data_IF_759161752764
#
_entry.id   IF_759161752764
#
_cell.length_a   1.000
_cell.length_b   1.000
_cell.length_c   1.000
_cell.angle_alpha   90.00
_cell.angle_beta   90.00
_cell.angle_gamma   90.00
#
_symmetry.space_group_name_H-M   'P 1'
#
loop_
_entity.id
_entity.type
_entity.pdbx_description
1 polymer ?
#
# COMPACT_ATOMS: atom_id res chain seq x y z
N UNK A 1 7.89 -1.08 -46.31
CA UNK A 1 6.50 -1.34 -46.03
C UNK A 1 6.04 -1.35 -44.57
N UNK A 2 5.69 -0.63 -44.04
CA UNK A 2 5.36 -0.76 -42.43
C UNK A 2 4.38 -1.70 -42.00
N UNK A 3 5.01 -2.22 -40.76
CA UNK A 3 4.19 -3.45 -40.29
C UNK A 3 3.16 -2.80 -39.26
N UNK A 4 1.81 -2.67 -39.39
CA UNK A 4 1.45 -2.31 -38.71
C UNK A 4 1.01 -2.40 -36.95
N UNK A 5 2.14 -1.83 -35.97
CA UNK A 5 1.53 -2.44 -34.68
C UNK A 5 0.58 -1.37 -34.09
N UNK A 6 -0.54 -1.99 -34.01
CA UNK A 6 -1.71 -1.80 -33.46
C UNK A 6 -1.84 -2.90 -32.65
N UNK A 7 -1.03 -2.94 -31.51
CA UNK A 7 -1.94 -3.46 -30.31
C UNK A 7 -2.51 -2.64 -29.56
N UNK A 8 -3.83 -3.34 -30.34
CA UNK A 8 -5.03 -2.45 -29.22
C UNK A 8 -4.85 -2.78 -27.87
N UNK A 9 -4.25 -2.56 -26.68
CA UNK A 9 -4.80 -2.98 -25.26
C UNK A 9 -6.25 -2.84 -25.57
N UNK A 10 -7.09 -3.41 -25.37
CA UNK A 10 -8.32 -3.66 -24.91
C UNK A 10 -8.62 -2.66 -23.43
N UNK A 11 -8.66 -1.46 -23.62
CA UNK A 11 -9.38 -1.06 -22.66
C UNK A 11 -10.19 -1.52 -21.60
N UNK A 12 -10.53 -1.98 -21.04
CA UNK A 12 -11.57 -2.80 -20.10
C UNK A 12 -12.57 -1.45 -19.86
N UNK A 13 -13.79 -1.55 -20.61
CA UNK A 13 -14.53 -0.37 -20.17
C UNK A 13 -15.40 -0.56 -19.07
N UNK A 14 -14.86 0.31 -18.00
CA UNK A 14 -15.49 0.78 -16.71
C UNK A 14 -16.46 1.08 -17.12
N UNK A 15 -17.33 0.45 -15.93
CA UNK A 15 -19.15 1.08 -16.20
C UNK A 15 -19.52 2.52 -15.30
N UNK A 16 -20.02 3.02 -15.81
CA UNK A 16 -20.31 4.83 -14.89
C UNK A 16 -20.39 4.61 -13.53
N UNK A 17 -21.02 3.54 -13.40
CA UNK A 17 -20.93 2.94 -11.48
C UNK A 17 -19.74 2.69 -10.90
N UNK A 18 -18.83 2.10 -11.90
CA UNK A 18 -17.59 1.88 -11.18
C UNK A 18 -16.37 3.05 -11.27
N UNK A 19 -16.92 4.09 -12.06
CA UNK A 19 -16.20 5.55 -12.18
C UNK A 19 -16.42 6.59 -10.93
N UNK A 20 -17.95 6.44 -10.99
CA UNK A 20 -18.76 7.34 -9.24
C UNK A 20 -18.36 6.59 -8.05
N UNK A 21 -18.21 5.22 -7.99
CA UNK A 21 -17.38 4.37 -6.44
C UNK A 21 -16.02 4.99 -6.48
N UNK A 22 -15.12 5.29 -7.87
CA UNK A 22 -13.88 5.39 -7.70
C UNK A 22 -13.35 6.57 -7.04
N UNK A 23 -14.42 7.68 -7.75
CA UNK A 23 -14.36 8.90 -7.55
C UNK A 23 -14.66 9.76 -6.09
N UNK A 24 -15.37 8.96 -5.62
CA UNK A 24 -16.26 8.95 -3.93
C UNK A 24 -14.87 8.31 -2.95
N UNK A 25 -14.46 7.11 -3.63
CA UNK A 25 -13.29 6.65 -2.56
C UNK A 25 -11.99 7.22 -2.36
N UNK A 26 -11.71 7.78 -3.96
CA UNK A 26 -10.23 8.89 -4.25
C UNK A 26 -11.10 10.57 -4.18
N UNK A 27 -12.28 10.67 -3.87
CA UNK A 27 -12.53 12.18 -3.34
C UNK A 27 -11.32 12.65 -2.37
N UNK A 28 -10.23 14.00 -2.67
CA UNK A 28 -9.61 14.70 -1.33
C UNK A 28 -10.68 14.86 -0.27
N UNK A 29 -11.14 14.80 0.91
CA UNK A 29 -11.89 15.42 1.33
C UNK A 29 -11.54 16.68 2.19
N UNK A 30 -11.10 17.47 0.89
CA UNK A 30 -11.27 18.97 1.31
C UNK A 30 -11.68 19.44 2.69
N UNK A 31 -12.53 18.72 3.60
CA UNK A 31 -13.71 19.26 4.40
C UNK A 31 -12.97 18.13 5.52
N UNK A 32 -12.14 17.39 5.74
CA UNK A 32 -11.82 16.96 7.09
C UNK A 32 -11.36 18.35 8.21
N UNK A 33 -11.47 19.01 8.47
CA UNK A 33 -11.76 19.72 9.52
C UNK A 33 -12.16 19.15 10.71
N UNK A 34 -10.35 18.92 11.15
CA UNK A 34 -10.27 18.57 12.28
C UNK A 34 -11.29 18.34 13.40
N UNK A 35 -12.25 17.46 13.64
CA UNK A 35 -14.02 17.96 14.47
C UNK A 35 -13.12 18.04 16.04
N UNK A 36 -12.51 19.69 16.66
CA UNK A 36 -12.55 19.24 17.67
C UNK A 36 -13.41 19.70 18.79
N UNK A 37 -14.40 19.46 18.08
CA UNK A 37 -15.81 19.61 19.19
C UNK A 37 -16.10 17.48 19.32
N UNK A 38 -15.15 16.81 18.64
CA UNK A 38 -15.10 15.40 19.57
C UNK A 38 -14.34 15.96 21.00
N UNK A 39 -15.29 16.46 22.19
CA UNK A 39 -14.53 16.30 23.49
C UNK A 39 -14.42 14.65 24.01
N UNK A 40 -13.72 13.92 23.34
CA UNK A 40 -12.87 12.85 23.64
C UNK A 40 -12.49 13.60 25.16
N UNK A 41 -12.56 12.95 26.52
CA UNK A 41 -11.92 13.28 27.82
C UNK A 41 -10.43 12.95 27.76
N UNK A 42 -10.30 13.79 27.10
CA UNK A 42 -8.18 13.37 27.70
C UNK A 42 -7.99 13.90 28.64
N UNK A 43 -8.08 12.07 29.34
CA UNK A 43 -7.51 12.10 30.92
C UNK A 43 -5.76 12.46 30.79
N UNK A 44 -5.48 13.65 31.21
CA UNK A 44 -4.13 14.07 31.19
C UNK A 44 -3.35 12.46 31.57
N UNK A 45 -2.22 12.63 31.55
CA UNK A 45 -1.24 11.82 31.92
C UNK A 45 -0.78 11.84 33.06
N UNK A 46 -0.94 13.33 33.62
CA UNK A 46 -0.98 13.18 35.19
C UNK A 46 -2.23 13.08 36.02
N UNK A 47 -3.41 12.47 35.79
CA UNK A 47 -4.24 12.23 36.15
C UNK A 47 -4.31 10.67 36.51
N UNK A 48 -3.54 9.77 36.32
CA UNK A 48 -3.20 8.47 36.73
C UNK A 48 -2.81 7.99 38.30
N UNK A 49 -3.16 8.30 39.11
CA UNK A 49 -3.42 7.72 40.77
C UNK A 49 -3.84 6.50 40.86
N UNK A 50 -4.75 5.54 39.91
CA UNK A 50 -5.33 4.85 39.91
C UNK A 50 -4.71 3.47 38.66
N UNK A 51 -4.19 2.47 39.03
CA UNK A 51 -3.46 1.35 38.50
C UNK A 51 -1.75 1.92 37.60
N UNK A 52 -1.30 1.00 38.18
CA UNK A 52 0.28 1.24 37.34
C UNK A 52 0.08 0.13 36.01
N UNK A 53 -0.46 1.31 35.41
CA UNK A 53 -0.41 0.10 33.97
C UNK A 53 1.04 0.18 33.60
N UNK A 54 1.45 -0.88 34.10
CA UNK A 54 3.00 -1.25 33.43
C UNK A 54 3.32 -1.60 32.31
N UNK A 55 3.97 -0.51 31.31
CA UNK A 55 4.41 -0.31 30.00
C UNK A 55 4.86 -1.50 29.99
N UNK A 56 4.59 -2.34 28.90
CA UNK A 56 5.04 -3.27 28.59
C UNK A 56 6.65 -3.21 28.24
N UNK A 57 7.79 -4.04 28.20
CA UNK A 57 8.92 -3.66 28.08
C UNK A 57 8.80 -4.12 26.96
N UNK A 58 10.07 -3.25 26.13
CA UNK A 58 9.94 -3.14 25.12
C UNK A 58 10.80 -4.88 24.84
N UNK A 59 10.50 -6.10 24.43
CA UNK A 59 11.16 -6.72 23.98
C UNK A 59 10.99 -7.23 22.79
N UNK A 60 12.00 -6.61 21.84
CA UNK A 60 11.89 -7.28 20.79
C UNK A 60 12.72 -8.68 20.82
N UNK A 61 11.66 -9.40 19.51
CA UNK A 61 12.05 -10.63 18.84
C UNK A 61 13.32 -10.48 18.91
N UNK A 62 13.94 -9.94 17.69
CA UNK A 62 15.15 -9.88 17.24
C UNK A 62 15.86 -8.62 17.71
N UNK A 63 17.40 -8.79 17.48
CA UNK A 63 18.54 -8.35 18.56
C UNK A 63 18.39 -6.60 17.85
N UNK A 64 18.55 -5.90 19.15
CA UNK A 64 18.71 -4.45 18.41
C UNK A 64 19.58 -4.23 17.29
N UNK A 65 19.16 -3.62 16.37
CA UNK A 65 20.71 -3.49 15.24
C UNK A 65 20.24 -3.52 14.11
N UNK A 66 21.30 -2.95 13.08
CA UNK A 66 21.35 -3.34 11.73
C UNK A 66 21.24 -4.93 11.41
N UNK A 67 20.46 -5.27 10.45
CA UNK A 67 20.44 -6.87 10.69
C UNK A 67 20.57 -7.09 8.73
N UNK A 68 22.11 -7.03 8.52
CA UNK A 68 22.72 -7.28 7.01
C UNK A 68 22.64 -8.33 6.75
N UNK A 69 22.75 -8.83 5.65
CA UNK A 69 22.95 -9.58 5.00
C UNK A 69 24.14 -10.63 5.33
N UNK A 70 24.58 -11.98 5.60
CA UNK A 70 25.63 -12.66 6.03
C UNK A 70 26.69 -12.71 5.44
N UNK A 71 26.02 -12.18 3.67
CA UNK A 71 27.11 -12.55 2.92
C UNK A 71 28.35 -10.94 2.52
N UNK A 72 27.71 -9.68 3.75
CA UNK A 72 28.31 -8.32 3.43
C UNK A 72 29.68 -8.79 3.80
N UNK A 73 30.93 -8.83 2.71
CA UNK A 73 32.10 -8.26 3.21
C UNK A 73 32.29 -6.92 3.10
N UNK A 74 33.47 -6.71 3.79
CA UNK A 74 34.09 -4.98 3.69
C UNK A 74 34.16 -4.92 1.98
N UNK A 75 34.41 -5.35 0.97
CA UNK A 75 34.09 -5.22 -0.63
C UNK A 75 33.10 -5.12 -1.05
N UNK A 76 31.85 -5.90 -0.89
CA UNK A 76 30.95 -5.63 -1.36
C UNK A 76 29.82 -4.83 -0.61
N UNK A 77 30.12 -4.34 0.53
CA UNK A 77 29.31 -3.49 1.24
C UNK A 77 28.66 -2.43 0.43
N UNK A 78 29.18 -1.64 -0.71
CA UNK A 78 28.63 -0.96 -1.42
C UNK A 78 27.72 -1.22 -2.33
N UNK A 79 27.17 -2.79 -2.71
CA UNK A 79 26.50 -3.52 -3.11
C UNK A 79 24.98 -3.29 -2.42
N UNK A 80 25.10 -3.51 -0.95
CA UNK A 80 24.28 -3.78 -0.16
C UNK A 80 23.49 -2.23 0.56
N UNK A 81 24.51 -1.00 -0.23
CA UNK A 81 23.99 0.46 0.64
C UNK A 81 23.24 0.97 -0.84
N UNK A 82 22.89 0.72 -1.63
CA UNK A 82 22.14 0.87 -2.40
C UNK A 82 20.14 1.41 -2.28
N UNK A 83 19.48 2.40 -2.47
CA UNK A 83 18.37 2.77 -2.02
C UNK A 83 17.62 1.35 -1.79
N UNK A 84 17.31 0.48 -2.96
CA UNK A 84 16.67 -0.52 -3.03
C UNK A 84 17.18 -1.69 -1.83
N UNK A 85 18.58 -1.50 -1.46
CA UNK A 85 18.91 -2.73 -0.79
C UNK A 85 18.34 -2.64 0.80
N UNK A 86 18.71 -0.90 0.88
CA UNK A 86 17.87 -0.30 2.54
C UNK A 86 16.87 -0.75 2.12
N UNK A 87 15.70 -0.12 1.50
CA UNK A 87 14.41 -0.84 0.99
C UNK A 87 13.73 -2.24 1.61
N UNK A 88 14.49 -2.99 1.49
CA UNK A 88 14.26 -4.33 1.38
C UNK A 88 14.62 -5.03 2.54
N UNK A 89 15.63 -4.46 3.50
CA UNK A 89 15.63 -4.65 5.21
C UNK A 89 14.26 -4.31 5.83
N UNK A 90 13.34 -3.40 5.42
CA UNK A 90 12.37 -2.83 6.28
C UNK A 90 11.16 -3.35 5.74
N UNK A 91 10.97 -3.92 4.01
CA UNK A 91 10.13 -4.91 3.32
C UNK A 91 10.95 -5.90 3.19
N UNK A 92 11.20 -6.96 4.01
CA UNK A 92 11.94 -8.12 3.44
C UNK A 92 10.79 -9.18 2.55
N UNK A 93 11.00 -9.97 1.74
CA UNK A 93 10.60 -10.84 1.31
C UNK A 93 9.54 -11.35 1.63
N UNK A 94 9.94 -12.39 2.91
CA UNK A 94 8.96 -12.63 3.43
C UNK A 94 7.53 -11.88 3.92
N UNK A 95 7.97 -10.86 4.39
CA UNK A 95 7.03 -9.90 4.95
C UNK A 95 6.33 -9.35 3.39
N UNK A 96 6.59 -9.49 2.48
CA UNK A 96 5.90 -8.94 1.62
C UNK A 96 5.45 -10.13 1.19
N UNK A 97 5.71 -11.58 0.77
CA UNK A 97 5.12 -12.89 0.46
C UNK A 97 3.82 -12.72 1.54
N UNK A 98 3.50 -12.15 2.63
CA UNK A 98 3.07 -12.52 4.02
C UNK A 98 1.70 -11.21 3.61
N UNK A 99 2.20 -9.99 2.94
CA UNK A 99 0.97 -9.24 2.97
C UNK A 99 0.51 -9.39 1.17
N UNK A 100 0.86 -10.42 0.29
CA UNK A 100 0.50 -10.59 -0.77
C UNK A 100 -0.34 -11.42 -0.08
N UNK A 101 0.08 -12.32 0.01
CA UNK A 101 -1.49 -13.61 0.74
C UNK A 101 -2.41 -13.18 1.98
N UNK A 102 -2.05 -12.15 2.63
CA UNK A 102 -3.45 -11.60 3.37
C UNK A 102 -4.36 -10.80 2.62
N UNK A 103 -3.48 -10.10 1.69
CA UNK A 103 -4.34 -9.08 0.35
C UNK A 103 -4.74 -10.09 -0.46
N UNK A 104 -4.34 -11.23 -1.17
CA UNK A 104 -5.00 -12.13 -1.90
C UNK A 104 -6.43 -12.67 -1.12
N UNK A 105 -6.29 -13.16 0.33
CA UNK A 105 -7.15 -13.65 0.76
C UNK A 105 -8.33 -12.94 1.43
N UNK A 106 -7.78 -11.26 1.60
CA UNK A 106 -8.82 -10.20 1.49
C UNK A 106 -9.78 -10.18 0.01
N UNK A 107 -9.02 -10.17 -0.76
CA UNK A 107 -9.92 -9.84 -2.02
C UNK A 107 -10.77 -11.58 -2.43
N UNK A 108 -10.50 -12.51 -2.22
CA UNK A 108 -10.95 -13.39 -2.45
C UNK A 108 -12.36 -13.13 -1.47
N UNK A 109 -12.39 -13.05 0.16
CA UNK A 109 -13.22 -12.81 0.85
C UNK A 109 -14.58 -11.43 0.43
N UNK A 110 -13.65 -10.18 -0.14
CA UNK A 110 -14.64 -9.39 0.11
C UNK A 110 -15.03 -8.88 -1.71
N UNK A 111 -13.86 -9.21 -2.53
CA UNK A 111 -14.06 -8.79 -3.75
C UNK A 111 -15.65 -8.74 -4.52
N UNK A 112 -16.39 -10.18 -4.27
CA UNK A 112 -17.51 -10.48 -4.58
C UNK A 112 -18.86 -9.18 -4.35
N UNK A 113 -18.45 -8.70 -3.28
CA UNK A 113 -19.46 -7.75 -2.51
C UNK A 113 -18.86 -6.25 -3.33
N UNK A 114 -17.66 -6.10 -3.87
CA UNK A 114 -17.20 -4.74 -4.34
C UNK A 114 -17.64 -4.66 -5.82
N UNK A 115 -18.03 -3.57 -6.42
CA UNK A 115 -18.31 -2.95 -7.90
C UNK A 115 -17.35 -3.89 -9.02
N UNK A 116 -17.75 -3.76 -9.93
CA UNK A 116 -17.51 -4.77 -10.93
C UNK A 116 -15.98 -4.91 -11.29
N UNK A 117 -16.03 -3.59 -11.80
CA UNK A 117 -14.10 -3.36 -11.62
C UNK A 117 -13.27 -4.35 -11.09
N UNK A 118 -13.73 -4.57 -9.48
CA UNK A 118 -12.71 -5.47 -8.42
C UNK A 118 -12.93 -6.60 -8.59
N UNK A 119 -14.15 -7.48 -9.33
CA UNK A 119 -14.72 -8.85 -8.96
C UNK A 119 -13.72 -9.70 -10.36
N UNK A 120 -12.79 -9.12 -10.86
CA UNK A 120 -11.65 -9.60 -11.90
C UNK A 120 -10.31 -9.57 -10.96
N UNK A 121 -10.45 -9.85 -9.87
CA UNK A 121 -8.98 -10.01 -8.91
C UNK A 121 -8.22 -11.33 -9.95
N UNK A 122 -7.20 -10.90 -9.75
CA UNK A 122 -5.72 -11.56 -9.96
C UNK A 122 -4.69 -11.88 -8.76
N UNK A 123 -4.44 -12.74 -8.41
CA UNK A 123 -3.58 -12.60 -6.76
C UNK A 123 -2.31 -11.88 -7.19
N UNK A 124 -1.55 -11.53 -6.51
CA UNK A 124 -0.25 -10.34 -6.41
C UNK A 124 0.67 -11.01 -5.84
N UNK A 125 1.93 -10.43 -7.18
CA UNK A 125 3.03 -11.65 -6.77
C UNK A 125 4.20 -10.41 -5.41
N UNK A 126 4.99 -11.27 -5.28
CA UNK A 126 6.16 -9.92 -4.50
C UNK A 126 6.66 -9.02 -4.93
N UNK A 127 6.81 -9.57 -6.81
CA UNK A 127 7.58 -8.65 -7.95
C UNK A 127 6.56 -7.24 -7.90
N UNK A 128 5.19 -7.45 -8.56
CA UNK A 128 3.99 -6.89 -8.61
C UNK A 128 4.14 -6.05 -7.26
N UNK A 129 4.04 -6.28 -6.31
CA UNK A 129 4.13 -5.73 -4.72
C UNK A 129 4.99 -4.86 -4.60
N UNK A 130 6.42 -5.26 -5.00
CA UNK A 130 7.26 -4.48 -4.84
C UNK A 130 7.07 -2.80 -6.03
N UNK A 131 6.60 -3.30 -7.03
CA UNK A 131 6.17 -2.31 -8.20
C UNK A 131 5.55 -1.50 -7.72
N UNK A 132 3.84 -1.90 -6.66
CA UNK A 132 2.72 -1.04 -6.06
C UNK A 132 3.43 -0.40 -4.78
N UNK A 133 4.18 -0.67 -4.02
CA UNK A 133 5.44 0.09 -3.30
C UNK A 133 6.08 1.21 -3.73
N UNK A 134 6.42 1.10 -4.97
CA UNK A 134 7.30 1.61 -5.31
C UNK A 134 6.91 3.25 -6.34
N UNK A 135 5.62 2.61 -6.85
CA UNK A 135 4.60 3.78 -6.69
C UNK A 135 4.13 4.52 -6.12
N UNK A 136 3.58 3.78 -5.06
CA UNK A 136 3.76 4.67 -3.56
C UNK A 136 4.52 5.28 -3.03
N UNK A 137 5.38 5.29 -2.60
CA UNK A 137 6.44 6.13 -2.64
C UNK A 137 6.64 7.15 -3.49
N UNK A 138 6.24 6.87 -5.09
CA UNK A 138 6.64 8.01 -6.29
C UNK A 138 5.59 9.24 -5.86
N UNK A 139 4.22 8.63 -5.44
CA UNK A 139 3.53 9.75 -5.21
C UNK A 139 3.59 10.43 -4.46
N UNK A 140 4.43 9.87 -3.17
CA UNK A 140 4.51 10.43 -1.83
C UNK A 140 5.45 11.83 -2.27
N UNK A 141 6.54 11.43 -3.45
CA UNK A 141 6.84 12.64 -3.53
C UNK A 141 6.92 14.11 -4.35
N UNK A 142 6.11 13.04 -5.55
CA UNK A 142 5.62 14.04 -6.59
C UNK A 142 4.07 14.08 -6.20
N UNK A 143 3.49 14.90 -5.64
CA UNK A 143 1.86 15.55 -5.80
C UNK A 143 1.91 15.80 -6.87
N UNK A 144 0.70 15.21 -7.41
CA UNK A 144 -0.48 15.85 -8.66
C UNK A 144 -1.88 16.12 -7.74
N UNK A 145 -2.89 17.27 -8.25
CA UNK A 145 -3.57 17.43 -7.85
C UNK A 145 -5.07 16.61 -7.96
N UNK A 146 -4.30 15.84 -9.13
CA UNK A 146 -5.43 14.79 -8.83
C UNK A 146 -4.97 13.14 -9.30
N UNK A 147 -5.05 12.46 -8.50
CA UNK A 147 -4.94 10.90 -8.95
C UNK A 147 -4.82 9.99 -10.10
N UNK A 148 -5.62 10.90 -10.77
CA UNK A 148 -5.96 10.24 -12.54
C UNK A 148 -4.62 10.93 -13.45
N UNK A 149 -4.40 12.07 -12.87
CA UNK A 149 -2.90 12.48 -13.78
C UNK A 149 -1.77 11.85 -13.70
N UNK A 150 -1.36 10.89 -12.53
CA UNK A 150 -0.19 9.96 -12.80
C UNK A 150 -0.24 9.42 -13.60
N UNK A 151 -1.52 8.51 -14.50
CA UNK A 151 -1.76 8.24 -15.33
C UNK A 151 -2.30 8.62 -16.14
N UNK A 152 -2.18 10.36 -16.68
CA UNK A 152 -2.79 10.66 -17.82
C UNK A 152 -1.33 10.99 -18.74
N UNK A 153 -1.43 10.80 -20.14
CA UNK A 153 -0.70 10.55 -21.02
C UNK A 153 -1.05 12.12 -21.98
N UNK A 154 -2.00 12.31 -21.71
CA UNK A 154 -2.23 14.20 -22.48
C UNK A 154 -2.07 15.09 -21.41
N UNK A 155 -0.53 15.65 -21.36
CA UNK A 155 -0.10 16.88 -21.23
C UNK A 155 1.51 16.46 -20.99
N UNK A 156 1.78 17.98 -19.73
CA UNK A 156 3.13 18.08 -19.54
C UNK A 156 4.00 16.78 -18.73
N UNK A 157 2.63 16.18 -17.92
CA UNK A 157 2.95 14.80 -17.15
C UNK A 157 3.12 13.18 -18.37
N UNK A 158 2.94 13.56 -19.41
CA UNK A 158 3.46 12.49 -20.12
C UNK A 158 5.32 11.93 -20.41
N UNK A 159 5.59 12.39 -19.55
CA UNK A 159 7.14 11.53 -18.87
C UNK A 159 7.15 10.87 -17.95
N UNK A 160 5.79 10.80 -17.12
CA UNK A 160 5.47 9.99 -15.81
C UNK A 160 5.60 8.42 -16.37
N UNK A 161 6.34 7.71 -15.89
CA UNK A 161 7.17 6.19 -16.06
C UNK A 161 5.77 5.19 -15.60
N UNK A 162 4.59 5.62 -14.65
CA UNK A 162 3.47 5.22 -13.68
C UNK A 162 2.83 4.22 -14.77
N UNK A 163 2.55 4.50 -15.67
CA UNK A 163 2.04 3.60 -16.87
C UNK A 163 2.84 2.50 -17.38
N UNK A 164 4.13 2.74 -17.48
CA UNK A 164 4.82 1.73 -17.90
C UNK A 164 5.12 0.26 -16.69
N UNK A 165 4.80 0.85 -15.88
CA UNK A 165 5.10 -0.38 -14.38
C UNK A 165 3.14 -1.04 -14.22
N UNK A 166 2.60 -0.17 -14.10
CA UNK A 166 1.37 -0.73 -13.67
C UNK A 166 0.11 -0.27 -14.18
N UNK A 167 -1.03 -0.49 -14.46
CA UNK A 167 -1.51 0.19 -14.98
C UNK A 167 -2.81 0.82 -13.86
N UNK A 168 -3.37 2.14 -13.58
CA UNK A 168 -3.99 2.49 -12.61
C UNK A 168 -5.10 1.60 -12.33
N UNK A 169 -5.84 1.01 -12.83
CA UNK A 169 -6.85 -0.18 -12.65
C UNK A 169 -6.04 -0.66 -11.44
N UNK A 170 -4.98 -1.61 -11.35
CA UNK A 170 -4.45 -2.64 -10.87
C UNK A 170 -3.92 -2.13 -9.53
N UNK A 171 -2.90 -0.95 -10.16
CA UNK A 171 -2.88 -0.06 -8.60
C UNK A 171 -3.77 0.24 -7.82
N UNK A 172 -5.34 0.40 -8.12
CA UNK A 172 -6.53 0.45 -7.03
C UNK A 172 -7.17 -0.76 -6.82
N UNK A 173 -7.21 -1.50 -7.54
CA UNK A 173 -7.95 -2.92 -6.99
C UNK A 173 -6.80 -3.27 -5.96
N UNK A 174 -5.46 -3.64 -6.09
CA UNK A 174 -4.51 -3.70 -4.67
C UNK A 174 -4.60 -2.77 -3.95
N UNK A 175 -4.88 -1.21 -3.73
CA UNK A 175 -5.37 -0.60 -2.62
C UNK A 175 -6.48 -0.72 -2.30
N UNK A 176 -7.18 -1.34 -2.73
CA UNK A 176 -8.29 -1.47 -2.20
C UNK A 176 -8.57 -2.78 -1.57
N UNK A 177 -7.83 -3.56 -1.32
CA UNK A 177 -7.64 -4.80 -0.97
C UNK A 177 -6.28 -5.23 -0.02
N UNK A 178 -5.85 -4.25 0.06
CA UNK A 178 -4.79 -4.30 0.59
C UNK A 178 -4.95 -4.78 2.05
N UNK A 179 -4.25 -5.75 2.82
CA UNK A 179 -4.45 -5.72 4.47
C UNK A 179 -3.04 -6.19 5.05
N UNK A 180 -3.23 -6.36 5.48
CA UNK A 180 -1.54 -5.96 6.85
C UNK A 180 -1.83 -7.19 8.02
N UNK A 181 -3.01 -7.68 8.54
CA UNK A 181 -3.31 -8.54 9.39
C UNK A 181 -4.00 -9.89 9.38
N UNK A 182 -3.48 -10.71 9.98
CA UNK A 182 -4.05 -11.99 9.71
C UNK A 182 -5.39 -12.46 10.29
N UNK A 183 -6.26 -12.72 9.51
CA UNK A 183 -8.04 -13.05 9.86
C UNK A 183 -7.47 -14.29 10.81
N UNK A 184 -6.60 -15.19 11.25
CA UNK A 184 -6.73 -16.34 11.86
C UNK A 184 -6.24 -15.99 13.29
N UNK A 185 -5.33 -14.83 13.26
CA UNK A 185 -4.47 -13.89 14.69
C UNK A 185 -5.37 -13.05 15.11
N UNK A 186 -6.31 -12.65 14.61
CA UNK A 186 -7.21 -11.97 15.16
C UNK A 186 -8.15 -12.32 16.89
N UNK A 187 -7.09 -11.82 17.77
CA UNK A 187 -7.53 -12.17 18.98
C UNK A 187 -7.66 -11.17 19.54
N UNK A 188 -9.37 -11.61 19.97
CA UNK A 188 -10.31 -10.28 19.86
C UNK A 188 -10.30 -9.04 20.68
N UNK A 189 -8.95 -9.27 21.47
CA UNK A 189 -8.67 -8.62 22.88
C UNK A 189 -7.69 -6.97 22.50
N UNK A 190 -6.90 -7.62 21.00
CA UNK A 190 -6.09 -6.58 20.49
C UNK A 190 -6.42 -5.34 19.56
N UNK A 191 -6.91 -3.77 20.05
CA UNK A 191 -7.46 -3.03 19.39
C UNK A 191 -6.41 -2.99 18.10
N UNK A 192 -5.55 -3.39 17.84
CA UNK A 192 -4.85 -3.04 16.80
C UNK A 192 -4.66 -4.09 15.57
N UNK A 193 -4.97 -5.22 15.97
CA UNK A 193 -5.48 -6.31 14.65
C UNK A 193 -6.21 -5.83 13.27
N UNK A 194 -7.01 -4.52 13.41
CA UNK A 194 -7.87 -4.55 12.73
C UNK A 194 -7.20 -4.29 10.91
#
# INVERSE_FOLDING_TARGET
MAQDLSSDEEIEYISSEDEEWIEEDFRDDENIQPNFNEQRNYVSYDDLNQIPHAIPAFRPERPPGAHFPDSVTRQNRRNYLTPLSIFKLFFTEALVEMLCKFTNENAAATGPTKPSMYKNWKDIDIEEFYVFMGLLMYMGLVQVPNFKLYWNGKSLFNGLWDRAFMTRFRFQQILCFLKVSNRDIEVATDKLAK
#
